data_IF_394200627719
#
_entry.id   IF_394200627719
#
_cell.length_a   1.000
_cell.length_b   1.000
_cell.length_c   1.000
_cell.angle_alpha   90.00
_cell.angle_beta   90.00
_cell.angle_gamma   90.00
#
_symmetry.space_group_name_H-M   'P 1'
#
loop_
_entity.id
_entity.type
_entity.pdbx_description
1 polymer ?
#
# COMPACT_ATOMS: atom_id res chain seq x y z
N UNK A 1 -37.96 -51.21 -6.02
CA UNK A 1 -36.91 -51.50 -5.19
C UNK A 1 -35.52 -50.42 -5.60
N UNK A 2 -35.17 -49.43 -4.37
CA UNK A 2 -33.74 -49.25 -4.67
C UNK A 2 -33.60 -48.63 -3.12
N UNK A 3 -32.60 -48.82 -2.88
CA UNK A 3 -31.49 -49.43 -1.12
C UNK A 3 -31.38 -47.88 -0.34
N UNK A 4 -32.27 -48.76 1.12
CA UNK A 4 -31.84 -47.81 2.04
C UNK A 4 -30.68 -48.39 3.17
N UNK A 5 -29.93 -48.84 3.02
CA UNK A 5 -28.76 -49.43 3.68
C UNK A 5 -27.40 -48.66 4.19
N UNK A 6 -27.33 -47.50 3.25
CA UNK A 6 -25.82 -46.70 3.68
C UNK A 6 -25.92 -45.38 4.20
N UNK A 7 -26.50 -45.27 5.39
CA UNK A 7 -26.73 -44.24 6.08
C UNK A 7 -26.12 -44.05 7.66
N UNK A 8 -26.20 -45.33 8.26
CA UNK A 8 -25.99 -45.61 9.59
C UNK A 8 -24.81 -45.87 10.50
N UNK A 9 -23.92 -46.42 9.34
CA UNK A 9 -22.23 -46.81 9.85
C UNK A 9 -21.32 -45.71 9.86
N UNK A 10 -21.31 -44.49 9.18
CA UNK A 10 -20.42 -43.18 9.67
C UNK A 10 -20.77 -42.54 10.73
N UNK A 11 -22.16 -42.34 11.40
CA UNK A 11 -22.41 -41.56 12.52
C UNK A 11 -21.86 -42.11 13.50
N UNK A 12 -21.40 -43.53 13.56
CA UNK A 12 -20.87 -43.63 14.91
C UNK A 12 -19.60 -43.89 15.39
N UNK A 13 -18.68 -44.23 13.84
CA UNK A 13 -17.48 -44.02 13.74
C UNK A 13 -16.49 -42.57 14.28
N UNK A 14 -17.75 -41.68 14.06
CA UNK A 14 -17.11 -40.05 14.65
C UNK A 14 -17.51 -39.85 15.40
N UNK A 15 -18.66 -40.42 16.39
CA UNK A 15 -18.80 -40.16 17.64
C UNK A 15 -17.55 -41.22 18.82
N UNK A 16 -17.00 -41.68 18.39
CA UNK A 16 -16.17 -42.75 19.14
C UNK A 16 -14.65 -41.80 18.64
N UNK A 17 -14.08 -41.41 17.54
CA UNK A 17 -13.19 -40.65 17.51
C UNK A 17 -13.15 -39.16 18.37
N UNK A 18 -14.45 -38.45 18.45
CA UNK A 18 -14.67 -37.46 19.28
C UNK A 18 -14.38 -37.63 20.85
N UNK A 19 -14.44 -38.94 21.40
CA UNK A 19 -14.48 -39.48 22.66
C UNK A 19 -13.44 -39.58 23.15
N UNK A 20 -12.53 -40.31 22.30
CA UNK A 20 -11.14 -40.23 22.05
C UNK A 20 -10.44 -39.41 22.80
N UNK A 21 -10.56 -37.91 21.84
CA UNK A 21 -9.95 -36.58 22.00
C UNK A 21 -10.26 -35.97 22.90
N UNK A 22 -11.43 -35.93 23.42
CA UNK A 22 -11.41 -35.24 24.59
C UNK A 22 -11.01 -35.96 26.38
N UNK A 23 -10.51 -37.23 26.30
CA UNK A 23 -10.05 -37.90 27.19
C UNK A 23 -8.50 -37.50 27.36
N UNK A 24 -7.95 -37.42 26.18
CA UNK A 24 -6.59 -36.76 25.88
C UNK A 24 -5.94 -35.48 26.74
N UNK A 25 -7.41 -34.37 26.18
CA UNK A 25 -7.09 -33.24 26.78
C UNK A 25 -7.07 -32.82 28.04
N UNK A 26 -7.77 -33.57 28.67
CA UNK A 26 -8.36 -34.10 30.41
C UNK A 26 -6.90 -34.31 31.05
N UNK A 27 -6.27 -35.05 30.54
CA UNK A 27 -5.00 -36.16 30.84
C UNK A 27 -3.73 -34.73 31.09
N UNK A 28 -3.90 -34.36 29.83
CA UNK A 28 -2.64 -33.07 29.84
C UNK A 28 -3.14 -31.70 30.80
N UNK A 29 -4.38 -31.35 30.44
CA UNK A 29 -4.63 -30.27 31.92
C UNK A 29 -4.56 -30.85 33.27
N UNK A 30 -4.25 -32.25 33.79
CA UNK A 30 -3.98 -32.44 34.96
C UNK A 30 -2.55 -32.28 34.97
N UNK A 31 -1.61 -32.93 34.03
CA UNK A 31 -0.46 -32.70 34.66
C UNK A 31 0.60 -31.22 34.45
N UNK A 32 0.20 -30.51 33.77
CA UNK A 32 0.23 -29.06 34.20
C UNK A 32 0.24 -28.11 35.68
N UNK A 33 -1.04 -28.82 35.98
CA UNK A 33 -1.65 -28.18 37.14
C UNK A 33 -0.68 -28.58 38.52
N UNK A 34 0.09 -30.02 38.03
CA UNK A 34 1.57 -30.47 39.19
C UNK A 34 2.62 -29.89 39.21
N UNK A 35 2.90 -29.34 38.17
CA UNK A 35 3.86 -28.91 37.74
C UNK A 35 4.27 -27.26 38.81
N UNK A 36 3.38 -26.66 38.60
CA UNK A 36 4.00 -24.97 39.20
C UNK A 36 3.33 -25.26 40.50
N UNK A 37 3.52 -26.28 41.53
CA UNK A 37 3.83 -25.96 43.04
C UNK A 37 4.84 -25.99 43.58
N UNK A 38 5.92 -26.25 42.83
CA UNK A 38 7.00 -26.94 43.57
C UNK A 38 8.61 -25.76 43.58
N UNK A 39 7.99 -24.46 43.15
CA UNK A 39 8.90 -23.64 43.11
C UNK A 39 8.94 -22.26 43.78
N UNK A 40 8.65 -22.32 44.61
CA UNK A 40 9.22 -21.33 45.77
C UNK A 40 9.07 -21.65 47.47
N UNK A 41 10.70 -21.18 47.60
CA UNK A 41 10.79 -21.28 49.13
C UNK A 41 12.78 -20.49 49.20
N UNK A 42 12.84 -19.36 49.85
CA UNK A 42 14.68 -19.05 50.40
C UNK A 42 14.97 -18.03 49.74
N UNK A 43 15.77 -17.00 50.38
CA UNK A 43 15.58 -16.31 51.54
C UNK A 43 16.13 -15.09 51.97
N UNK A 44 16.20 -14.33 52.84
CA UNK A 44 16.69 -12.96 52.97
C UNK A 44 17.76 -12.97 53.93
N UNK A 45 18.79 -12.13 53.86
CA UNK A 45 19.97 -11.95 55.15
C UNK A 45 20.79 -10.37 54.75
N UNK A 46 20.42 -9.07 55.63
CA UNK A 46 20.85 -8.09 55.72
C UNK A 46 22.52 -7.59 56.32
N UNK A 47 23.14 -6.86 55.60
CA UNK A 47 23.75 -6.13 56.86
C UNK A 47 24.05 -4.76 56.02
N UNK A 48 24.26 -3.77 56.96
CA UNK A 48 24.74 -2.29 57.00
C UNK A 48 25.75 -1.99 57.38
N UNK A 49 26.46 -0.61 56.95
CA UNK A 49 27.51 0.27 57.04
C UNK A 49 27.45 1.43 56.57
N UNK A 50 27.79 2.59 57.57
CA UNK A 50 28.14 4.31 57.52
C UNK A 50 29.32 4.03 57.30
N UNK A 51 30.23 5.04 56.36
CA UNK A 51 31.73 5.82 57.06
C UNK A 51 32.02 7.09 56.12
N UNK A 52 31.74 8.08 56.79
CA UNK A 52 31.93 10.01 56.52
C UNK A 52 33.81 9.90 56.49
N UNK A 53 34.23 10.50 55.52
CA UNK A 53 35.44 11.73 55.67
C UNK A 53 35.72 12.21 54.50
N UNK A 54 35.32 13.29 54.65
CA UNK A 54 36.05 14.98 54.46
C UNK A 54 36.73 15.73 53.51
N UNK A 55 36.26 17.07 53.47
CA UNK A 55 36.48 17.60 51.85
C UNK A 55 37.81 18.13 52.06
N UNK A 56 38.51 18.27 50.81
CA UNK A 56 39.71 19.70 50.26
C UNK A 56 39.23 20.40 49.56
N UNK A 57 38.97 21.47 49.72
CA UNK A 57 38.27 23.02 49.05
C UNK A 57 38.68 23.31 47.99
N UNK A 58 39.90 22.91 47.68
CA UNK A 58 40.37 23.32 45.76
C UNK A 58 39.96 22.52 44.74
N UNK A 59 39.56 21.70 45.03
CA UNK A 59 39.01 20.50 44.10
C UNK A 59 37.42 21.32 43.72
N UNK A 60 36.72 22.12 44.47
CA UNK A 60 35.08 22.65 44.75
C UNK A 60 35.26 23.59 43.31
N UNK A 61 36.06 24.14 43.11
CA UNK A 61 36.13 25.79 42.64
C UNK A 61 36.63 25.01 40.24
N UNK A 62 37.26 23.93 40.45
CA UNK A 62 37.24 23.40 39.13
C UNK A 62 36.53 22.64 38.80
N UNK A 63 35.43 21.78 39.79
CA UNK A 63 34.67 21.20 39.72
C UNK A 63 33.44 21.99 39.31
N UNK A 64 33.21 23.22 39.86
CA UNK A 64 31.64 24.25 39.60
C UNK A 64 32.18 24.73 38.01
N UNK A 65 33.23 25.21 37.53
CA UNK A 65 33.85 25.64 36.56
C UNK A 65 32.81 24.34 34.96
N UNK A 66 33.72 23.36 35.37
CA UNK A 66 32.88 21.92 34.96
C UNK A 66 31.49 21.69 34.84
N UNK A 67 30.96 21.83 35.74
CA UNK A 67 29.56 21.86 36.09
C UNK A 67 29.06 23.29 35.15
N UNK A 68 29.31 24.10 35.48
CA UNK A 68 28.78 25.45 34.49
C UNK A 68 28.83 25.02 33.52
N UNK A 69 29.70 24.67 32.60
CA UNK A 69 29.73 24.44 30.87
C UNK A 69 28.94 23.31 30.23
N UNK A 70 28.89 22.15 31.77
CA UNK A 70 28.37 20.73 31.37
C UNK A 70 26.46 21.01 31.56
N UNK A 71 26.33 22.41 32.04
CA UNK A 71 25.32 22.75 32.27
C UNK A 71 24.26 23.83 31.27
N UNK A 72 25.35 24.53 29.93
CA UNK A 72 25.58 25.36 29.39
C UNK A 72 25.28 24.64 28.03
N UNK A 73 25.52 23.16 27.98
CA UNK A 73 25.83 22.23 27.13
C UNK A 73 24.58 21.77 26.91
N UNK A 74 23.95 20.93 28.25
CA UNK A 74 22.70 20.60 28.17
C UNK A 74 21.69 20.87 27.91
N UNK A 75 22.10 22.43 28.50
CA UNK A 75 20.54 23.77 27.81
C UNK A 75 20.53 23.88 26.21
N UNK A 76 21.64 23.90 25.64
CA UNK A 76 21.73 24.12 24.06
C UNK A 76 20.90 22.63 23.43
N UNK A 77 21.77 21.65 23.83
CA UNK A 77 20.65 20.19 23.10
C UNK A 77 19.77 20.20 23.64
N UNK A 78 19.31 20.60 24.90
CA UNK A 78 18.01 20.52 24.99
C UNK A 78 16.85 21.55 24.81
N UNK A 79 17.96 22.88 23.82
CA UNK A 79 17.08 23.65 22.80
C UNK A 79 16.48 22.92 21.66
N UNK A 80 17.86 22.83 20.89
CA UNK A 80 17.91 21.67 19.73
C UNK A 80 16.96 21.06 19.49
N UNK A 81 16.93 20.27 20.53
CA UNK A 81 15.89 19.26 20.23
C UNK A 81 14.43 19.39 20.33
N UNK A 82 14.21 20.26 21.55
CA UNK A 82 12.69 21.16 21.71
C UNK A 82 12.33 21.54 20.31
N UNK A 83 13.29 22.18 19.75
CA UNK A 83 12.89 22.85 17.74
C UNK A 83 12.85 21.56 17.41
N UNK A 84 13.82 21.16 17.37
CA UNK A 84 13.05 19.66 16.45
C UNK A 84 11.75 18.76 16.80
N UNK A 85 11.88 18.93 17.93
CA UNK A 85 10.41 17.87 18.15
C UNK A 85 9.39 18.86 17.73
N UNK A 86 9.11 20.33 17.86
CA UNK A 86 8.35 21.14 17.40
C UNK A 86 8.41 21.81 15.92
N UNK A 87 9.53 21.39 15.44
CA UNK A 87 9.29 21.23 14.12
C UNK A 87 8.58 20.00 13.73
N UNK A 88 8.93 19.27 13.81
CA UNK A 88 8.49 17.73 13.38
C UNK A 88 7.05 17.62 13.74
N UNK A 89 6.65 18.37 15.04
CA UNK A 89 5.00 18.50 15.55
C UNK A 89 4.34 19.40 14.60
N UNK A 90 4.86 20.37 14.11
CA UNK A 90 4.73 21.33 13.19
C UNK A 90 4.22 20.94 11.61
N UNK A 91 5.24 20.10 11.52
CA UNK A 91 5.05 18.95 10.25
C UNK A 91 4.07 17.66 10.50
N UNK A 92 4.13 17.46 11.51
CA UNK A 92 2.90 16.28 11.48
C UNK A 92 1.39 16.51 11.36
N UNK A 93 1.33 18.40 12.17
CA UNK A 93 0.05 18.35 11.90
C UNK A 93 -0.43 19.20 10.50
N UNK A 94 0.13 19.38 10.00
CA UNK A 94 0.53 20.00 8.30
C UNK A 94 -0.05 19.16 7.58
N UNK A 95 0.10 17.72 7.74
CA UNK A 95 -0.06 16.58 6.67
C UNK A 95 -1.78 16.08 6.08
N UNK A 96 -2.28 16.95 6.61
CA UNK A 96 -3.68 16.66 6.71
C UNK A 96 -4.56 16.85 5.85
N UNK A 97 -3.90 18.33 4.75
CA UNK A 97 -4.35 19.15 3.85
C UNK A 97 -3.76 19.23 2.05
N UNK A 98 -3.11 18.06 2.14
CA UNK A 98 -2.78 17.60 0.98
C UNK A 98 -2.76 15.95 0.03
N UNK A 99 -2.51 16.29 -0.99
CA UNK A 99 -2.75 15.03 -1.67
C UNK A 99 -2.27 13.73 -1.32
N UNK A 100 -2.63 12.75 -0.95
CA UNK A 100 -2.09 11.56 -0.36
C UNK A 100 -2.05 9.99 -1.09
N UNK A 101 -1.34 9.74 -1.95
CA UNK A 101 -0.79 8.53 -2.38
C UNK A 101 -1.55 7.35 -1.60
N UNK A 102 -2.50 6.77 -2.51
CA UNK A 102 -3.37 5.51 -1.87
C UNK A 102 -2.04 4.16 -2.28
N UNK A 103 -1.68 4.01 -3.75
CA UNK A 103 -1.02 3.37 -4.47
C UNK A 103 -0.41 3.84 -5.57
N UNK A 104 0.36 3.55 -6.49
CA UNK A 104 1.27 3.07 -7.63
C UNK A 104 0.64 1.78 -8.09
N UNK A 105 0.32 2.18 -9.79
CA UNK A 105 0.27 0.83 -10.50
C UNK A 105 0.90 0.69 -11.46
N UNK A 106 1.55 -0.04 -11.24
CA UNK A 106 2.19 -0.08 -12.94
C UNK A 106 2.21 -1.43 -13.51
N UNK A 107 1.83 -1.98 -13.39
CA UNK A 107 1.30 -3.28 -14.07
C UNK A 107 -0.45 -3.45 -14.53
N UNK A 108 -0.41 -3.93 -15.73
CA UNK A 108 -1.85 -4.07 -16.44
C UNK A 108 -2.90 -2.77 -16.42
N UNK A 109 -2.30 -1.82 -16.95
CA UNK A 109 -2.85 -0.85 -16.54
C UNK A 109 -3.98 -0.72 -17.51
N UNK A 110 -5.14 -0.64 -17.12
CA UNK A 110 -6.37 -0.26 -18.23
C UNK A 110 -7.02 0.46 -17.51
N UNK A 111 -8.27 1.21 -18.61
CA UNK A 111 -9.32 1.97 -18.68
C UNK A 111 -9.16 3.78 -19.26
N UNK A 112 -8.05 3.37 -20.20
CA UNK A 112 -7.52 4.75 -20.60
C UNK A 112 -8.65 5.05 -21.83
N UNK A 113 -9.20 4.77 -22.16
CA UNK A 113 -10.09 4.83 -23.18
C UNK A 113 -11.22 5.20 -22.60
N UNK A 114 -11.81 4.63 -21.10
CA UNK A 114 -12.66 4.72 -20.73
C UNK A 114 -12.31 6.26 -20.11
N UNK A 115 -11.61 6.36 -19.49
CA UNK A 115 -11.45 8.14 -18.89
C UNK A 115 -11.78 9.27 -19.61
N UNK A 116 -10.95 8.70 -21.01
CA UNK A 116 -11.15 10.20 -21.72
C UNK A 116 -12.53 10.06 -22.38
N UNK A 117 -13.65 8.85 -22.70
CA UNK A 117 -14.64 8.77 -23.12
C UNK A 117 -15.44 9.12 -21.87
N UNK A 118 -15.56 8.81 -20.28
CA UNK A 118 -16.45 9.37 -19.56
C UNK A 118 -15.71 11.52 -19.63
N UNK A 119 -14.86 11.68 -19.58
CA UNK A 119 -14.45 13.58 -19.98
C UNK A 119 -15.01 13.86 -20.75
N UNK A 120 -15.48 13.23 -22.04
CA UNK A 120 -16.35 13.01 -23.31
C UNK A 120 -17.87 13.64 -22.99
N UNK A 121 -18.17 12.40 -22.46
CA UNK A 121 -19.62 12.45 -21.79
C UNK A 121 -19.66 13.39 -20.70
N UNK A 122 -19.20 14.12 -19.67
CA UNK A 122 -19.43 15.21 -18.75
C UNK A 122 -18.95 15.93 -19.04
N UNK A 123 -18.30 17.12 -20.62
CA UNK A 123 -18.62 17.64 -21.27
C UNK A 123 -19.96 18.13 -21.90
N UNK A 124 -20.31 17.10 -22.26
CA UNK A 124 -21.54 17.01 -23.24
C UNK A 124 -22.70 17.65 -21.69
N UNK A 125 -22.96 17.11 -20.63
CA UNK A 125 -23.63 17.27 -20.02
C UNK A 125 -23.44 18.41 -19.43
N UNK A 126 -22.15 18.86 -19.00
CA UNK A 126 -21.88 20.54 -18.36
C UNK A 126 -22.25 21.49 -19.30
N UNK A 127 -22.18 21.01 -20.82
CA UNK A 127 -22.10 22.05 -21.73
C UNK A 127 -23.97 21.96 -21.90
N UNK A 128 -24.56 21.12 -21.77
CA UNK A 128 -26.51 21.08 -21.38
C UNK A 128 -27.09 22.02 -20.23
N UNK A 129 -25.85 21.82 -19.24
CA UNK A 129 -26.41 22.90 -18.16
C UNK A 129 -25.98 24.27 -17.97
N UNK A 130 -25.11 24.51 -19.30
CA UNK A 130 -24.60 26.09 -19.45
C UNK A 130 -23.11 25.91 -18.27
N UNK A 131 -22.94 25.07 -17.55
CA UNK A 131 -21.65 25.11 -16.93
C UNK A 131 -20.19 25.38 -17.63
N UNK A 132 -19.30 26.22 -17.33
CA UNK A 132 -18.05 26.17 -17.85
C UNK A 132 -17.38 25.29 -17.89
N UNK A 133 -16.83 24.31 -19.38
CA UNK A 133 -16.22 23.37 -19.75
C UNK A 133 -14.70 23.53 -19.20
N UNK A 134 -14.16 24.92 -19.11
CA UNK A 134 -12.70 25.13 -18.75
C UNK A 134 -12.53 24.07 -17.85
N UNK A 135 -13.15 24.13 -16.09
CA UNK A 135 -13.31 23.79 -15.14
C UNK A 135 -12.91 22.17 -15.57
N UNK A 136 -13.31 21.39 -16.78
CA UNK A 136 -13.37 19.89 -16.93
C UNK A 136 -11.93 20.14 -17.34
N UNK A 137 -11.04 19.30 -16.78
CA UNK A 137 -9.42 18.96 -17.53
C UNK A 137 -9.60 18.26 -18.75
N UNK A 138 -8.69 19.27 -19.62
CA UNK A 138 -8.55 18.00 -20.81
C UNK A 138 -7.87 16.56 -20.70
N UNK A 139 -8.62 15.07 -21.56
CA UNK A 139 -7.98 14.07 -21.14
C UNK A 139 -7.90 13.20 -22.53
N UNK A 140 -6.73 13.19 -22.81
CA UNK A 140 -6.44 12.50 -24.13
C UNK A 140 -5.23 11.41 -24.19
N UNK A 141 -5.40 10.33 -22.58
CA UNK A 141 -5.07 9.18 -22.34
C UNK A 141 -4.90 8.55 -23.17
N UNK A 142 -5.92 8.62 -24.63
CA UNK A 142 -5.61 7.25 -25.65
C UNK A 142 -4.12 8.05 -26.73
N UNK A 143 -4.39 9.27 -26.94
CA UNK A 143 -4.00 9.58 -28.14
C UNK A 143 -2.33 9.95 -27.68
N UNK A 144 -1.76 10.03 -25.99
CA UNK A 144 -0.90 10.37 -25.54
C UNK A 144 0.09 8.53 -25.25
N UNK A 145 -0.94 8.20 -25.11
CA UNK A 145 -0.36 6.51 -25.02
C UNK A 145 0.08 6.14 -26.86
N UNK A 146 -0.76 6.33 -27.64
CA UNK A 146 0.14 6.30 -28.97
C UNK A 146 1.39 6.71 -29.43
N UNK A 147 0.95 7.92 -28.97
CA UNK A 147 2.52 9.15 -29.16
C UNK A 147 3.56 9.02 -28.23
N UNK A 148 3.42 8.20 -27.19
CA UNK A 148 4.73 7.69 -26.45
C UNK A 148 5.29 6.46 -27.22
N UNK A 149 4.02 5.56 -27.73
CA UNK A 149 4.61 4.36 -28.40
C UNK A 149 5.42 4.58 -29.79
N UNK A 150 4.66 6.08 -30.36
CA UNK A 150 5.43 6.38 -31.69
C UNK A 150 7.01 6.60 -31.26
N UNK A 151 6.72 8.12 -30.11
CA UNK A 151 8.48 8.22 -29.88
C UNK A 151 9.28 7.31 -29.55
N UNK A 152 8.84 6.14 -29.63
CA UNK A 152 9.72 4.85 -29.24
C UNK A 152 11.04 5.12 -30.33
N UNK A 153 10.91 5.94 -31.10
CA UNK A 153 12.10 5.56 -32.16
C UNK A 153 11.90 4.24 -33.24
N UNK A 154 10.26 3.55 -33.24
CA UNK A 154 10.55 2.56 -33.97
C UNK A 154 9.47 2.47 -35.58
N UNK A 155 10.53 1.58 -36.12
CA UNK A 155 10.67 1.75 -37.59
C UNK A 155 10.06 0.33 -38.13
N UNK A 156 9.34 0.51 -39.23
CA UNK A 156 9.09 -0.49 -39.92
C UNK A 156 9.89 -1.25 -41.16
N UNK A 157 10.90 -2.04 -41.29
CA UNK A 157 11.41 -2.61 -42.30
C UNK A 157 10.34 -2.50 -43.22
N UNK A 158 10.99 -2.25 -44.51
CA UNK A 158 9.57 -2.22 -45.48
C UNK A 158 9.55 -3.57 -46.26
N UNK A 159 10.81 -4.57 -45.99
CA UNK A 159 10.83 -5.67 -46.83
C UNK A 159 10.29 -6.86 -45.88
N UNK A 160 10.89 -6.76 -44.64
CA UNK A 160 10.21 -8.09 -44.12
C UNK A 160 9.17 -7.85 -42.82
N UNK A 161 8.73 -6.46 -42.96
CA UNK A 161 7.29 -6.37 -42.06
C UNK A 161 8.01 -6.21 -40.74
N UNK A 162 9.28 -6.27 -40.18
CA UNK A 162 9.73 -6.29 -38.86
C UNK A 162 9.98 -4.73 -38.69
N UNK A 163 9.18 -4.55 -36.70
CA UNK A 163 9.62 -3.24 -35.93
C UNK A 163 11.14 -3.37 -35.75
N UNK A 164 11.56 -2.46 -35.84
CA UNK A 164 12.99 -1.91 -35.68
C UNK A 164 13.00 -1.05 -34.85
N UNK A 165 14.04 -1.01 -33.71
CA UNK A 165 14.59 0.15 -33.00
C UNK A 165 15.91 0.80 -33.45
N UNK A 166 16.50 1.84 -33.85
CA UNK A 166 17.30 2.63 -34.03
C UNK A 166 18.01 1.88 -35.52
N UNK A 167 16.93 1.32 -36.36
CA UNK A 167 16.86 0.66 -37.82
C UNK A 167 17.51 -0.84 -37.59
N UNK A 168 18.64 -0.72 -36.29
CA UNK A 168 19.34 -2.23 -36.33
C UNK A 168 18.91 -3.11 -35.51
N UNK A 169 18.05 -2.80 -34.61
CA UNK A 169 17.32 -4.09 -34.01
C UNK A 169 15.98 -4.43 -33.76
N UNK A 170 15.65 -5.90 -34.27
CA UNK A 170 14.26 -6.33 -34.27
C UNK A 170 13.66 -6.00 -32.66
N UNK A 171 12.90 -5.45 -33.24
CA UNK A 171 11.98 -5.11 -31.57
C UNK A 171 10.61 -5.77 -32.10
N UNK A 172 10.63 -7.16 -30.61
CA UNK A 172 9.40 -7.59 -30.08
C UNK A 172 8.82 -6.42 -29.33
N UNK A 173 7.55 -6.29 -29.05
CA UNK A 173 6.89 -5.48 -27.51
C UNK A 173 6.02 -6.55 -27.06
N UNK A 174 6.16 -7.13 -25.81
CA UNK A 174 5.09 -7.90 -25.52
C UNK A 174 4.76 -7.11 -23.85
N UNK A 175 2.81 -6.71 -24.69
CA UNK A 175 2.47 -6.15 -23.68
C UNK A 175 2.24 -7.66 -22.75
N UNK A 176 2.30 -7.42 -21.45
CA UNK A 176 2.15 -8.17 -20.19
C UNK A 176 0.91 -8.05 -19.37
N UNK A 177 0.12 -8.47 -19.57
CA UNK A 177 -1.74 -8.43 -18.59
C UNK A 177 -1.31 -9.04 -17.34
N UNK A 178 -0.47 -9.82 -17.19
CA UNK A 178 -0.22 -10.69 -15.62
C UNK A 178 0.29 -9.70 -15.00
N UNK A 179 -0.57 -9.41 -13.83
CA UNK A 179 -0.34 -8.45 -12.76
C UNK A 179 1.16 -8.24 -11.98
N UNK A 180 1.51 -9.47 -11.65
CA UNK A 180 2.98 -9.79 -11.14
C UNK A 180 2.87 -11.14 -11.10
N UNK A 181 2.83 -12.03 -10.52
CA UNK A 181 2.89 -13.21 -9.57
C UNK A 181 1.64 -14.47 -10.54
N UNK A 182 1.97 -15.50 -10.62
CA UNK A 182 0.95 -16.09 -11.41
C UNK A 182 1.13 -17.76 -10.37
N UNK A 183 -0.13 -18.04 -9.38
CA UNK A 183 -0.14 -19.41 -8.40
C UNK A 183 0.00 -20.57 -9.37
N UNK A 184 -0.09 -20.26 -10.90
CA UNK A 184 0.40 -21.53 -11.51
C UNK A 184 1.73 -21.85 -12.44
N UNK A 185 2.38 -22.65 -12.04
CA UNK A 185 3.80 -22.52 -12.69
C UNK A 185 4.09 -22.98 -14.02
N UNK A 186 2.84 -22.90 -14.85
CA UNK A 186 2.77 -23.00 -16.07
C UNK A 186 2.71 -21.69 -16.68
N UNK A 187 1.58 -20.94 -15.94
CA UNK A 187 1.97 -19.66 -16.76
C UNK A 187 3.41 -18.37 -16.05
N UNK A 188 4.02 -19.28 -14.98
CA UNK A 188 4.97 -18.36 -14.63
C UNK A 188 6.01 -19.08 -15.40
N UNK A 189 6.18 -20.32 -15.78
CA UNK A 189 7.38 -20.73 -16.86
C UNK A 189 7.14 -19.57 -18.18
N UNK A 190 5.76 -19.21 -18.71
CA UNK A 190 5.49 -18.43 -19.86
C UNK A 190 5.65 -17.21 -19.58
N UNK A 191 5.69 -16.54 -18.09
CA UNK A 191 6.34 -15.57 -17.91
C UNK A 191 8.06 -15.21 -17.87
N UNK A 192 8.55 -16.33 -17.32
CA UNK A 192 9.85 -16.87 -17.77
C UNK A 192 10.69 -16.48 -19.13
N UNK A 193 9.65 -17.29 -19.62
CA UNK A 193 10.14 -17.23 -20.85
C UNK A 193 10.44 -15.83 -22.04
N UNK A 194 9.26 -14.90 -21.66
CA UNK A 194 8.52 -13.54 -21.95
C UNK A 194 9.89 -12.54 -21.30
N UNK A 195 10.22 -13.03 -19.82
CA UNK A 195 11.29 -11.83 -18.94
C UNK A 195 12.77 -12.23 -19.75
N UNK A 196 12.92 -13.13 -19.82
CA UNK A 196 14.59 -13.84 -20.45
C UNK A 196 14.75 -13.68 -22.27
N UNK A 197 13.73 -13.31 -22.42
CA UNK A 197 13.27 -13.00 -24.40
C UNK A 197 14.42 -11.28 -23.98
N UNK A 198 14.81 -11.24 -25.53
CA UNK A 198 14.73 -9.47 -25.59
C UNK A 198 14.06 -8.76 -26.38
N UNK A 199 12.93 -9.29 -26.24
CA UNK A 199 11.31 -8.35 -26.28
C UNK A 199 11.69 -7.14 -25.09
N UNK A 200 10.75 -5.93 -25.79
CA UNK A 200 10.95 -4.85 -25.00
C UNK A 200 9.51 -5.31 -24.13
N UNK A 201 9.43 -5.52 -22.71
CA UNK A 201 8.21 -5.57 -21.99
C UNK A 201 7.66 -4.35 -21.35
N UNK A 202 6.18 -4.32 -21.56
CA UNK A 202 5.36 -3.38 -21.40
C UNK A 202 4.75 -4.41 -19.98
N UNK A 203 4.66 -3.96 -18.47
CA UNK A 203 6.12 -3.77 -18.14
C UNK A 203 6.36 -4.62 -18.39
N UNK A 204 8.05 -4.94 -17.82
CA UNK A 204 8.81 -5.87 -17.25
C UNK A 204 8.68 -6.31 -15.83
N UNK A 205 8.64 -7.68 -15.39
CA UNK A 205 8.38 -8.35 -14.14
C UNK A 205 8.77 -7.16 -12.67
N UNK A 206 10.39 -6.68 -13.22
CA UNK A 206 10.73 -6.08 -12.20
C UNK A 206 9.85 -4.23 -11.78
N UNK A 207 9.76 -3.95 -12.98
CA UNK A 207 9.23 -2.66 -12.79
C UNK A 207 7.19 -2.97 -12.22
N UNK A 208 6.58 -4.64 -12.81
CA UNK A 208 5.89 -4.82 -11.79
C UNK A 208 5.45 -5.22 -10.50
N UNK A 209 6.88 -5.52 -9.96
CA UNK A 209 7.20 -5.82 -8.68
C UNK A 209 7.28 -4.09 -7.77
N UNK A 210 8.41 -3.13 -8.64
CA UNK A 210 8.27 -2.04 -7.65
C UNK A 210 7.08 -1.31 -7.22
N UNK A 211 6.17 -1.91 -7.76
CA UNK A 211 5.09 -0.98 -7.74
C UNK A 211 3.78 -2.48 -6.77
N UNK A 212 4.66 -2.93 -6.15
CA UNK A 212 3.72 -3.44 -4.68
C UNK A 212 3.82 -2.83 -3.57
N UNK A 213 3.27 -2.95 -2.89
CA UNK A 213 2.71 -2.04 -1.47
C UNK A 213 3.96 -2.20 -0.45
N UNK A 214 4.27 -3.22 -0.95
CA UNK A 214 5.81 -3.64 -0.11
C UNK A 214 7.00 -2.52 -0.48
N UNK A 215 7.08 -2.10 -1.50
CA UNK A 215 8.16 -1.21 -2.44
C UNK A 215 7.41 0.03 -1.64
N UNK A 216 6.28 0.66 -2.15
CA UNK A 216 5.80 1.66 -1.48
C UNK A 216 5.92 2.19 -0.69
N UNK A 217 5.89 1.10 0.75
CA UNK A 217 6.13 1.30 2.08
C UNK A 217 7.64 1.49 2.51
N UNK A 218 8.31 0.66 2.08
CA UNK A 218 9.54 0.60 2.15
C UNK A 218 10.45 2.38 1.57
N UNK A 219 9.49 2.73 0.34
CA UNK A 219 10.11 4.31 0.19
C UNK A 219 9.79 5.09 0.84
N UNK A 220 8.36 5.50 1.80
CA UNK A 220 8.28 6.00 2.76
C UNK A 220 8.92 6.27 4.00
N UNK A 221 10.10 5.51 4.05
CA UNK A 221 10.84 5.37 5.07
C UNK A 221 11.97 6.76 4.99
N UNK A 222 12.60 7.52 5.86
CA UNK A 222 13.65 7.93 6.05
C UNK A 222 14.82 7.56 4.58
N UNK A 223 15.21 8.62 4.20
CA UNK A 223 16.49 8.27 3.00
C UNK A 223 16.55 7.48 2.06
N UNK A 224 15.06 6.10 1.66
CA UNK A 224 14.54 5.47 0.72
C UNK A 224 14.34 6.06 -0.83
N UNK A 225 13.38 7.06 -0.75
CA UNK A 225 13.59 7.89 -2.07
C UNK A 225 14.49 8.99 -2.49
N UNK A 226 15.36 9.54 -1.44
CA UNK A 226 17.11 10.29 -1.17
C UNK A 226 18.55 8.97 -2.30
N UNK A 227 17.90 7.79 -2.06
CA UNK A 227 18.78 6.51 -2.22
C UNK A 227 18.46 6.83 -3.74
N UNK A 228 17.36 6.59 -4.48
CA UNK A 228 17.78 7.34 -6.02
C UNK A 228 17.51 8.73 -6.70
N UNK A 229 17.55 9.22 -5.71
CA UNK A 229 17.96 10.56 -6.51
C UNK A 229 18.91 11.54 -5.56
N UNK A 230 20.38 10.98 -5.90
CA UNK A 230 21.43 11.26 -5.59
C UNK A 230 21.99 12.75 -5.71
N UNK A 231 21.80 13.44 -6.56
CA UNK A 231 22.14 14.75 -6.64
C UNK A 231 21.37 15.72 -5.87
N UNK A 232 22.11 17.20 -5.51
CA UNK A 232 21.42 17.82 -4.90
C UNK A 232 20.26 18.67 -5.50
N UNK A 233 20.24 19.07 -6.66
CA UNK A 233 19.57 19.44 -7.37
C UNK A 233 17.87 19.15 -7.14
N UNK A 234 17.95 17.69 -6.88
CA UNK A 234 16.45 16.86 -7.06
C UNK A 234 15.93 17.14 -5.84
N UNK A 235 16.26 17.63 -4.98
CA UNK A 235 16.14 17.90 -3.85
C UNK A 235 14.25 18.40 -3.42
N UNK A 236 13.78 19.54 -4.72
CA UNK A 236 12.49 19.92 -4.43
C UNK A 236 11.48 18.69 -5.20
N UNK A 237 12.05 17.82 -6.36
CA UNK A 237 11.31 16.52 -6.37
C UNK A 237 11.27 16.13 -5.38
N UNK A 238 11.92 15.34 -4.78
CA UNK A 238 12.31 14.30 -3.32
C UNK A 238 11.35 14.90 -2.32
N UNK A 239 11.25 16.03 -2.55
CA UNK A 239 10.38 16.59 -1.50
C UNK A 239 9.23 16.35 -1.73
N UNK A 240 8.66 16.62 -2.76
CA UNK A 240 7.20 16.66 -3.75
C UNK A 240 6.83 15.25 -3.95
N UNK A 241 7.57 14.21 -4.06
CA UNK A 241 7.67 12.95 -3.72
C UNK A 241 7.07 12.30 -2.52
N UNK A 242 7.97 12.78 -0.99
CA UNK A 242 7.44 12.54 0.04
C UNK A 242 6.28 13.30 0.24
N UNK A 243 5.69 14.52 0.08
CA UNK A 243 4.61 15.13 0.39
C UNK A 243 3.26 14.28 0.14
N UNK A 244 3.69 13.73 -0.85
CA UNK A 244 2.88 12.70 -1.49
C UNK A 244 2.12 11.28 -0.52
N UNK A 245 3.15 10.78 0.14
CA UNK A 245 2.89 9.54 1.01
C UNK A 245 2.23 9.27 2.41
N UNK A 246 1.36 8.45 2.08
CA UNK A 246 0.51 8.24 3.64
C UNK A 246 1.48 7.64 4.12
N UNK A 247 1.24 7.62 5.81
CA UNK A 247 2.19 6.42 6.91
C UNK A 247 2.08 5.55 6.10
N UNK A 248 3.11 4.62 6.49
CA UNK A 248 3.00 3.43 5.98
C UNK A 248 3.83 2.86 6.91
N UNK A 249 3.69 1.21 7.43
CA UNK A 249 4.48 0.99 8.08
C UNK A 249 4.56 -0.82 8.26
N UNK A 250 5.70 -1.73 8.37
CA UNK A 250 6.32 -3.11 8.45
C UNK A 250 5.31 -3.70 9.53
N UNK A 251 4.54 -4.66 9.54
CA UNK A 251 3.97 -5.49 10.49
C UNK A 251 5.44 -6.70 10.44
N UNK A 252 6.21 -7.00 10.53
CA UNK A 252 6.82 -8.25 11.04
C UNK A 252 7.89 -7.97 12.22
N UNK A 253 7.41 -8.46 13.28
CA UNK A 253 7.82 -8.91 14.57
C UNK A 253 9.39 -9.30 14.09
N UNK A 254 10.21 -8.58 14.20
CA UNK A 254 11.89 -8.88 14.36
C UNK A 254 12.64 -7.77 14.53
N UNK A 255 13.70 -7.89 15.14
CA UNK A 255 14.50 -7.28 15.58
C UNK A 255 15.09 -6.06 14.81
N UNK A 256 14.71 -5.67 13.64
CA UNK A 256 15.02 -4.51 12.82
C UNK A 256 13.61 -3.72 12.40
N UNK A 257 12.76 -4.09 13.38
CA UNK A 257 11.43 -2.91 13.84
C UNK A 257 11.33 -2.79 14.98
N UNK A 258 11.87 -1.83 16.04
CA UNK A 258 11.96 -1.70 16.82
C UNK A 258 10.31 -0.74 17.16
N UNK A 259 10.06 -0.29 16.04
CA UNK A 259 8.62 0.23 16.34
C UNK A 259 7.62 -0.43 16.44
N UNK A 260 7.53 -1.94 15.81
CA UNK A 260 6.54 -2.94 15.95
C UNK A 260 5.42 -2.88 17.31
N UNK A 261 6.06 -2.82 18.18
CA UNK A 261 5.19 -3.15 19.42
C UNK A 261 4.13 -1.44 20.18
N UNK A 262 4.69 -0.60 19.24
CA UNK A 262 4.47 0.54 19.81
C UNK A 262 2.78 0.85 18.51
N UNK A 263 3.63 0.36 16.98
CA UNK A 263 2.47 0.67 16.54
C UNK A 263 1.37 -0.61 16.76
N UNK A 264 1.63 -1.90 17.20
CA UNK A 264 0.53 -2.61 17.68
C UNK A 264 -0.07 -2.15 18.71
N UNK A 265 0.04 -1.15 19.81
CA UNK A 265 -0.71 -0.60 20.68
C UNK A 265 -1.38 0.62 20.31
N UNK A 266 -0.68 1.65 18.97
CA UNK A 266 -1.49 2.58 18.31
C UNK A 266 -2.76 1.69 17.90
N UNK A 267 -2.62 0.70 16.79
CA UNK A 267 -3.61 -0.07 16.10
C UNK A 267 -4.64 -0.53 17.30
N UNK A 268 -4.15 -0.99 18.39
CA UNK A 268 -5.53 -1.96 19.25
C UNK A 268 -6.46 -0.26 19.90
N UNK A 269 -5.56 0.89 20.29
CA UNK A 269 -6.24 2.41 20.79
C UNK A 269 -7.01 2.55 19.60
N UNK A 270 -6.74 2.41 18.45
CA UNK A 270 -7.48 3.77 17.49
C UNK A 270 -7.44 2.30 15.97
N UNK A 271 -7.96 1.25 15.91
CA UNK A 271 -7.71 0.16 14.65
C UNK A 271 -8.61 0.82 13.55
N UNK A 272 -9.44 1.87 13.52
CA UNK A 272 -10.28 2.86 12.92
C UNK A 272 -9.62 3.78 11.84
N UNK A 273 -8.02 4.08 12.44
CA UNK A 273 -7.27 5.01 11.80
C UNK A 273 -6.43 4.28 10.92
N UNK A 274 -6.60 2.99 10.72
CA UNK A 274 -5.70 1.92 9.82
C UNK A 274 -6.51 1.10 8.43
N UNK A 275 -6.01 0.84 7.63
CA UNK A 275 -5.91 -0.17 6.78
C UNK A 275 -4.72 -1.06 6.41
N UNK A 276 -4.69 -2.55 6.63
CA UNK A 276 -3.49 -3.56 6.58
C UNK A 276 -4.37 -3.82 5.24
N UNK A 277 -3.04 -4.04 4.27
CA UNK A 277 -3.10 -4.85 3.07
C UNK A 277 -2.14 -5.32 2.29
N UNK A 278 -2.48 -6.68 1.35
CA UNK A 278 -1.30 -7.71 1.42
C UNK A 278 -0.08 -6.86 0.56
N UNK A 279 1.09 -7.34 0.46
CA UNK A 279 2.13 -6.59 -0.55
C UNK A 279 1.92 -6.72 -1.73
N UNK A 280 1.54 -8.28 -2.19
CA UNK A 280 1.19 -8.69 -3.67
C UNK A 280 0.06 -7.17 -4.10
N UNK A 281 -0.27 -6.98 -5.22
CA UNK A 281 -0.99 -5.94 -5.84
C UNK A 281 -1.91 -7.31 -6.63
N UNK A 282 -3.05 -7.59 -6.60
CA UNK A 282 -3.85 -8.10 -6.90
C UNK A 282 -3.39 -9.76 -8.01
N UNK A 283 -4.15 -11.11 -7.25
CA UNK A 283 -3.79 -11.85 -8.11
C UNK A 283 -4.62 -12.21 -9.36
N UNK A 284 -4.15 -12.31 -10.53
CA UNK A 284 -5.15 -12.64 -11.66
C UNK A 284 -4.61 -14.05 -11.88
N UNK A 285 -6.06 -15.07 -11.30
CA UNK A 285 -5.94 -16.25 -11.75
C UNK A 285 -6.84 -16.28 -13.25
N UNK A 286 -6.32 -16.88 -14.27
CA UNK A 286 -6.63 -16.69 -15.81
C UNK A 286 -7.90 -16.80 -16.18
N UNK A 287 -8.78 -17.62 -14.92
CA UNK A 287 -10.35 -18.25 -15.14
C UNK A 287 -10.96 -17.57 -14.56
N UNK A 288 -11.34 -15.82 -14.16
CA UNK A 288 -12.18 -15.40 -14.07
C UNK A 288 -12.66 -14.99 -12.34
N UNK A 289 -11.76 -15.95 -11.95
CA UNK A 289 -11.58 -15.89 -10.49
C UNK A 289 -10.92 -14.90 -9.92
N UNK A 290 -11.39 -13.41 -9.80
CA UNK A 290 -10.72 -12.80 -9.08
C UNK A 290 -10.55 -12.36 -7.71
N UNK A 291 -9.42 -13.12 -7.47
CA UNK A 291 -9.01 -13.01 -5.48
C UNK A 291 -8.83 -11.63 -5.21
N UNK A 292 -10.39 -10.81 -4.65
CA UNK A 292 -9.90 -9.36 -4.80
C UNK A 292 -9.16 -9.20 -3.35
N UNK A 293 -8.08 -8.22 -4.03
CA UNK A 293 -7.20 -7.67 -2.54
C UNK A 293 -8.03 -7.79 -1.24
N UNK A 294 -7.98 -8.58 -0.56
CA UNK A 294 -8.36 -8.81 1.06
C UNK A 294 -7.79 -7.63 1.58
N UNK A 295 -8.40 -6.34 2.09
CA UNK A 295 -8.42 -5.52 2.57
C UNK A 295 -8.75 -5.64 3.95
N UNK A 296 -8.06 -5.35 5.07
CA UNK A 296 -8.29 -5.48 6.91
C UNK A 296 -8.92 -4.16 6.96
N UNK A 297 -9.74 -3.55 7.97
CA UNK A 297 -10.10 -2.60 8.46
C UNK A 297 -10.96 -3.08 9.76
N UNK A 298 -10.68 -1.52 10.83
CA UNK A 298 -10.84 -1.87 12.19
C UNK A 298 -10.52 -2.95 13.17
N UNK A 299 -11.65 -3.69 13.43
CA UNK A 299 -11.13 -4.49 14.58
C UNK A 299 -10.93 -5.67 13.97
N UNK A 300 -11.10 -5.83 12.53
CA UNK A 300 -10.28 -7.04 11.59
C UNK A 300 -9.06 -7.12 11.47
N UNK A 301 -8.36 -6.20 11.46
CA UNK A 301 -7.04 -6.03 11.72
C UNK A 301 -6.90 -6.78 12.94
N UNK A 302 -7.24 -6.48 14.19
CA UNK A 302 -6.45 -6.83 15.18
C UNK A 302 -7.10 -8.21 15.04
N UNK A 303 -8.18 -9.16 14.94
CA UNK A 303 -8.01 -10.35 14.64
C UNK A 303 -7.16 -11.18 13.66
N UNK A 304 -7.34 -10.43 12.72
CA UNK A 304 -5.85 -10.72 11.64
C UNK A 304 -4.31 -10.66 12.30
N UNK A 305 -3.99 -9.96 12.80
CA UNK A 305 -2.49 -10.11 13.68
C UNK A 305 -2.06 -11.10 14.80
N UNK A 306 -3.60 -11.46 15.36
CA UNK A 306 -3.57 -12.33 16.58
C UNK A 306 -3.41 -13.77 15.65
N UNK A 307 -4.29 -13.96 14.44
CA UNK A 307 -4.23 -15.41 13.55
C UNK A 307 -2.97 -15.39 13.32
N UNK A 308 -2.01 -14.58 12.68
CA UNK A 308 -0.85 -14.46 11.61
C UNK A 308 0.26 -15.21 12.76
N UNK A 309 1.27 -15.80 12.24
CA UNK A 309 2.34 -15.81 12.47
C UNK A 309 3.28 -14.70 12.10
N UNK A 310 4.56 -15.09 12.26
CA UNK A 310 5.18 -13.53 11.73
C UNK A 310 5.51 -13.47 10.19
N UNK A 311 5.45 -15.16 9.46
CA UNK A 311 5.90 -15.54 8.29
C UNK A 311 4.76 -14.75 7.35
N UNK A 312 3.32 -14.77 8.09
CA UNK A 312 2.26 -14.16 6.93
C UNK A 312 2.12 -13.11 7.43
N UNK A 313 2.46 -12.28 8.61
CA UNK A 313 2.58 -10.95 8.90
C UNK A 313 3.41 -10.17 7.91
N UNK A 314 4.88 -10.93 7.41
CA UNK A 314 5.38 -10.03 6.36
C UNK A 314 4.85 -9.97 5.42
N UNK A 315 3.54 -10.56 5.21
CA UNK A 315 2.95 -10.44 3.38
C UNK A 315 1.91 -9.31 3.48
N UNK A 316 1.88 -8.54 4.99
CA UNK A 316 1.29 -7.28 4.65
C UNK A 316 2.21 -6.20 4.81
N UNK A 317 1.25 -5.05 4.96
CA UNK A 317 1.80 -4.12 5.16
C UNK A 317 0.43 -2.95 5.98
N UNK A 318 0.76 -2.33 6.90
CA UNK A 318 -0.40 -1.10 7.65
C UNK A 318 -0.04 -0.11 7.12
N UNK A 319 -1.24 0.50 6.80
CA UNK A 319 -1.45 2.06 6.28
C UNK A 319 -2.02 3.20 6.99
N UNK A 320 -1.69 4.52 6.97
CA UNK A 320 -3.20 5.34 7.73
C UNK A 320 -4.21 5.17 6.70
N UNK A 321 -5.31 5.25 7.55
CA UNK A 321 -6.89 5.01 6.37
C UNK A 321 -6.83 6.58 6.27
N UNK A 322 -6.56 6.79 4.86
CA UNK A 322 -7.32 8.27 4.14
C UNK A 322 -8.33 8.49 4.58
N UNK A 323 -8.86 10.00 4.57
CA UNK A 323 -10.25 10.29 4.90
C UNK A 323 -10.42 11.34 3.86
N UNK A 324 -11.07 11.15 2.87
CA UNK A 324 -11.55 12.05 1.23
C UNK A 324 -12.92 12.55 2.10
N UNK A 325 -12.99 13.56 1.54
CA UNK A 325 -14.17 14.47 1.70
C UNK A 325 -15.28 14.09 0.93
N UNK A 326 -16.36 13.62 1.27
CA UNK A 326 -17.44 13.08 0.49
C UNK A 326 -18.00 14.32 -0.02
N UNK A 327 -18.48 14.32 -1.22
CA UNK A 327 -19.58 14.64 -2.45
C UNK A 327 -21.20 13.85 -2.18
N UNK A 328 -21.84 14.91 -2.61
CA UNK A 328 -23.50 14.25 -3.64
C UNK A 328 -23.41 14.29 -4.74
N UNK A 329 -23.41 13.23 -5.23
CA UNK A 329 -23.60 12.55 -6.90
C UNK A 329 -24.56 11.52 -6.94
N UNK A 330 -24.73 11.65 -8.62
CA UNK A 330 -25.32 10.84 -8.90
C UNK A 330 -24.81 9.24 -9.74
N UNK A 331 -24.57 8.14 -8.89
CA UNK A 331 -24.12 6.92 -9.87
C UNK A 331 -25.15 6.13 -10.71
N UNK A 332 -24.50 6.57 -11.65
CA UNK A 332 -25.36 5.38 -12.79
C UNK A 332 -24.66 3.83 -13.10
N UNK A 333 -25.40 2.72 -12.75
CA UNK A 333 -24.91 1.84 -13.30
C UNK A 333 -26.11 1.01 -13.49
N UNK A 334 -26.12 0.03 -14.76
CA UNK A 334 -27.53 -0.70 -15.57
C UNK A 334 -28.37 -1.17 -14.64
N UNK A 335 -27.81 -1.83 -13.55
CA UNK A 335 -29.10 -2.83 -12.76
C UNK A 335 -29.57 -1.64 -11.33
N UNK A 336 -29.57 -0.74 -10.97
CA UNK A 336 -29.62 0.35 -9.96
C UNK A 336 -31.32 0.04 -10.59
N UNK A 337 -32.10 -0.39 -9.40
CA UNK A 337 -33.15 -0.36 -9.57
C UNK A 337 -34.17 1.00 -9.55
N UNK A 338 -32.90 2.02 -8.38
CA UNK A 338 -33.15 3.44 -8.25
C UNK A 338 -33.61 3.97 -9.15
N UNK A 339 -32.67 3.73 -10.27
CA UNK A 339 -32.75 4.82 -11.83
C UNK A 339 -34.20 4.38 -12.21
N UNK A 340 -34.79 3.44 -12.05
CA UNK A 340 -36.24 3.34 -12.66
C UNK A 340 -37.71 3.58 -12.16
N UNK A 341 -37.20 3.79 -10.93
CA UNK A 341 -38.19 4.68 -10.20
C UNK A 341 -38.13 6.14 -10.23
N UNK A 342 -37.51 6.75 -11.21
CA UNK A 342 -37.49 8.22 -11.88
C UNK A 342 -37.62 9.27 -10.51
N UNK A 343 -36.77 9.50 -9.35
CA UNK A 343 -36.56 10.07 -8.77
C UNK A 343 -35.08 10.79 -8.30
N UNK A 344 -35.13 12.44 -7.79
CA UNK A 344 -33.71 12.49 -7.75
C UNK A 344 -33.04 11.77 -6.72
N UNK A 345 -31.93 11.11 -6.87
CA UNK A 345 -31.58 9.74 -6.41
C UNK A 345 -29.82 10.50 -6.15
N UNK A 346 -29.42 11.34 -5.11
CA UNK A 346 -28.12 11.68 -4.59
C UNK A 346 -27.42 10.19 -3.45
N UNK A 347 -26.15 10.11 -3.93
CA UNK A 347 -25.70 9.35 -3.14
C UNK A 347 -24.38 10.49 -2.50
N UNK A 348 -23.93 9.76 -1.14
CA UNK A 348 -22.98 10.19 -0.94
C UNK A 348 -21.18 9.57 -1.23
N UNK A 349 -20.19 10.18 -1.96
CA UNK A 349 -19.80 9.49 -2.68
C UNK A 349 -18.13 10.19 -2.18
N UNK A 350 -17.13 9.15 -2.57
CA UNK A 350 -15.49 9.48 -2.02
C UNK A 350 -14.57 9.49 -3.57
N UNK A 351 -14.01 10.39 -4.33
CA UNK A 351 -13.40 10.21 -5.59
C UNK A 351 -12.21 10.07 -5.26
N UNK A 352 -11.19 9.33 -5.87
CA UNK A 352 -9.92 8.73 -5.72
C UNK A 352 -9.17 9.17 -7.56
N UNK A 353 -8.54 9.95 -7.43
CA UNK A 353 -7.38 10.39 -8.26
C UNK A 353 -6.64 9.35 -8.70
N UNK A 354 -6.43 9.00 -9.85
CA UNK A 354 -5.27 8.48 -10.67
C UNK A 354 -4.58 9.38 -12.17
N UNK A 355 -3.24 9.17 -11.74
CA UNK A 355 -2.66 10.02 -12.35
C UNK A 355 -2.20 8.77 -13.75
N UNK A 356 -2.19 9.15 -14.69
CA UNK A 356 -1.84 8.29 -15.78
C UNK A 356 -0.35 9.01 -16.33
N UNK A 357 0.59 7.83 -15.97
CA UNK A 357 2.39 8.27 -16.42
C UNK A 357 2.85 7.36 -17.56
N UNK A 358 3.93 7.19 -18.49
CA UNK A 358 4.63 6.68 -19.52
C UNK A 358 5.99 7.02 -19.01
N UNK A 359 7.17 6.09 -19.29
CA UNK A 359 8.37 5.68 -19.17
C UNK A 359 8.86 4.84 -20.33
N UNK A 360 9.71 5.16 -21.17
CA UNK A 360 10.65 4.37 -21.81
C UNK A 360 11.92 4.61 -21.46
N UNK A 361 12.57 3.76 -21.02
CA UNK A 361 14.20 3.72 -20.62
C UNK A 361 14.61 2.58 -20.64
N UNK A 362 15.78 2.94 -21.03
CA UNK A 362 16.78 1.47 -21.15
C UNK A 362 16.96 1.04 -19.66
N UNK A 363 16.77 -0.18 -19.19
CA UNK A 363 17.18 -0.92 -17.80
C UNK A 363 18.39 -0.99 -17.74
N UNK A 364 19.42 -1.73 -19.14
CA UNK A 364 20.85 -1.81 -18.77
C UNK A 364 21.92 -0.76 -18.27
N UNK A 365 21.64 0.69 -19.06
CA UNK A 365 22.28 1.84 -18.51
C UNK A 365 21.44 2.99 -17.84
N UNK A 366 20.46 2.78 -17.70
CA UNK A 366 19.31 3.81 -16.80
C UNK A 366 18.83 4.86 -17.30
N UNK A 367 18.93 4.53 -18.62
CA UNK A 367 18.86 5.88 -20.12
C UNK A 367 17.08 6.29 -20.10
N UNK A 368 16.73 7.43 -19.50
CA UNK A 368 15.22 7.91 -19.75
C UNK A 368 15.31 8.24 -20.98
N UNK A 369 14.59 7.58 -22.12
CA UNK A 369 14.31 7.74 -23.36
C UNK A 369 12.97 8.63 -23.72
N UNK A 370 11.97 8.47 -22.83
CA UNK A 370 10.57 9.87 -22.58
C UNK A 370 10.22 9.18 -21.42
N UNK A 371 9.44 10.47 -20.60
CA UNK A 371 8.99 10.32 -20.00
C UNK A 371 7.94 11.34 -19.42
N UNK A 372 6.46 11.08 -19.31
CA UNK A 372 5.16 11.98 -19.40
C UNK A 372 4.39 11.49 -18.96
N UNK A 373 3.62 12.41 -18.29
CA UNK A 373 1.97 12.50 -17.73
C UNK A 373 1.17 12.58 -18.75
N UNK A 374 0.08 11.36 -19.36
CA UNK A 374 -0.87 11.62 -19.99
C UNK A 374 -2.13 11.42 -20.03
N UNK A 375 -2.44 11.66 -18.92
CA UNK A 375 -3.76 11.87 -18.81
C UNK A 375 -4.34 11.35 -17.08
N UNK A 376 -5.26 11.40 -16.97
CA UNK A 376 -5.95 11.38 -15.41
C UNK A 376 -7.48 9.98 -15.44
N UNK A 377 -7.30 9.07 -14.34
CA UNK A 377 -9.09 8.91 -14.16
C UNK A 377 -9.65 9.36 -12.73
N UNK A 378 -10.48 9.64 -12.68
CA UNK A 378 -11.29 9.75 -11.20
C UNK A 378 -12.24 8.52 -11.27
N UNK A 379 -12.07 8.05 -10.29
CA UNK A 379 -12.85 6.93 -9.65
C UNK A 379 -13.66 7.08 -8.31
N UNK A 380 -15.00 6.94 -8.77
CA UNK A 380 -15.60 7.55 -7.44
C UNK A 380 -16.73 6.41 -7.25
N UNK A 381 -16.79 6.13 -5.54
CA UNK A 381 -16.97 5.05 -4.78
C UNK A 381 -18.13 5.99 -4.10
N UNK A 382 -19.53 4.88 -3.62
CA UNK A 382 -19.68 5.40 -2.14
C UNK A 382 -19.38 5.43 -1.34
N UNK A 383 -19.35 6.36 0.12
CA UNK A 383 -18.49 6.77 0.83
C UNK A 383 -19.09 5.67 1.70
N UNK A 384 -19.40 4.94 1.80
CA UNK A 384 -19.81 3.53 2.84
C UNK A 384 -18.68 2.38 1.74
N UNK A 385 -18.12 2.23 0.92
CA UNK A 385 -17.60 1.51 0.49
C UNK A 385 -16.23 1.54 0.89
N UNK A 386 -15.76 0.32 1.19
CA UNK A 386 -14.19 -0.08 1.61
C UNK A 386 -13.03 -0.05 1.09
N UNK A 387 -13.68 -0.63 -0.12
CA UNK A 387 -12.72 -0.73 -1.57
C UNK A 387 -12.81 -0.26 -2.87
N UNK A 388 -11.99 0.43 -3.40
CA UNK A 388 -12.49 0.88 -5.00
C UNK A 388 -11.82 0.35 -5.85
N UNK A 389 -12.79 -0.49 -6.89
CA UNK A 389 -12.76 -1.45 -7.88
C UNK A 389 -13.99 -1.09 -8.83
N UNK A 390 -14.01 -1.03 -10.11
CA UNK A 390 -15.19 -0.62 -11.26
C UNK A 390 -15.75 -2.39 -10.86
N UNK A 391 -14.95 -3.52 -10.88
CA UNK A 391 -15.58 -4.66 -10.62
C UNK A 391 -16.78 -4.75 -9.49
N UNK A 392 -16.87 -3.49 -8.66
CA UNK A 392 -17.47 -3.83 -7.56
C UNK A 392 -18.93 -3.35 -7.38
N UNK A 393 -19.18 -3.18 -8.46
CA UNK A 393 -20.98 -2.81 -8.75
C UNK A 393 -20.67 -1.48 -7.67
N UNK A 394 -19.56 -1.04 -6.51
CA UNK A 394 -19.87 0.39 -5.85
C UNK A 394 -19.10 1.68 -6.06
N UNK A 395 -18.65 1.25 -7.55
CA UNK A 395 -17.56 2.15 -7.95
C UNK A 395 -18.10 2.91 -9.50
N UNK A 396 -17.79 3.73 -9.93
CA UNK A 396 -17.98 4.54 -11.29
C UNK A 396 -16.45 5.39 -11.74
N UNK A 397 -16.38 4.98 -13.02
CA UNK A 397 -15.90 6.20 -13.92
C UNK A 397 -16.49 7.45 -13.45
N UNK A 398 -15.27 8.28 -13.50
CA UNK A 398 -15.46 9.63 -13.51
C UNK A 398 -14.74 10.95 -13.93
N UNK A 399 -14.53 11.95 -13.37
CA UNK A 399 -13.40 13.19 -14.20
C UNK A 399 -13.63 14.02 -12.75
N UNK A 400 -12.51 14.47 -13.09
CA UNK A 400 -12.49 16.14 -11.98
C UNK A 400 -13.38 17.15 -12.57
N UNK A 401 -13.88 18.23 -11.78
CA UNK A 401 -14.19 19.11 -12.04
C UNK A 401 -13.90 20.16 -11.33
N UNK A 402 -12.57 21.14 -11.65
CA UNK A 402 -11.57 22.12 -10.90
C UNK A 402 -12.73 22.91 -10.25
N UNK A 403 -12.76 23.34 -8.95
CA UNK A 403 -13.30 24.14 -8.22
C UNK A 403 -11.86 25.03 -7.50
N UNK A 404 -12.03 26.95 -7.60
CA UNK A 404 -11.43 27.65 -7.19
C UNK A 404 -10.85 27.02 -5.35
#
# INVERSE_FOLDING_TARGET
>A
MRDKSGRGRNREEEKVKRRGREREVQKGEEEEKREVKKGEGKGMRDRSGRGRKRKDEKGEEEEKGKKRKRMRDKSGRGRERKEKTEEKRKSEVKKGEGEEEIEVNGSAIGGLAFSELTTNLHKRILSKLGLNLENSVENRTLSNTVEALYKACLTLDENDFSLRLDQQHYVAVVFNQQIMLNKRPELMEIRRIIERSTAIKAPSLIAALAHSKKVQQVLSEPGMVERFFPNPEEAPLIKAIRDTYAKMWRIEENENNEQFSELIKRVKKQPNNFVMKKTEYALWDAFNNYEVEKIYLGEEILETLANFDGEKRSSYILMEKLRSKSVQNHIIWAENEKHKSGGDFFEEVTPELGIFGTLLGNIANGEVLYNAQIGHKLRTKLASANACGIENVKTAYDTAYLVD
#
